data_IF_242645519391
#
_entry.id   IF_242645519391
#
_cell.length_a   1.000
_cell.length_b   1.000
_cell.length_c   1.000
_cell.angle_alpha   90.00
_cell.angle_beta   90.00
_cell.angle_gamma   90.00
#
_symmetry.space_group_name_H-M   'P 1'
#
loop_
_entity.id
_entity.type
_entity.pdbx_description
1 polymer ?
#
# COMPACT_ATOMS: atom_id res chain seq x y z
N UNK A 1 -2.42 -13.58 -29.08
CA UNK A 1 -1.03 -12.87 -28.31
C UNK A 1 -1.14 -12.86 -27.21
N UNK A 2 0.03 -12.62 -26.58
CA UNK A 2 -0.03 -12.75 -25.09
C UNK A 2 0.77 -11.52 -24.28
N UNK A 3 -0.34 -10.54 -24.32
CA UNK A 3 0.71 -9.62 -23.56
C UNK A 3 1.34 -9.73 -21.94
N UNK A 4 2.26 -10.07 -22.33
CA UNK A 4 2.88 -10.52 -20.52
C UNK A 4 3.82 -9.42 -20.29
N UNK A 5 3.75 -8.82 -19.23
CA UNK A 5 4.21 -8.00 -18.35
C UNK A 5 4.07 -6.55 -18.49
N UNK A 6 2.86 -5.79 -17.88
CA UNK A 6 3.03 -4.28 -17.48
C UNK A 6 2.56 -4.36 -16.13
N UNK A 7 2.95 -5.23 -14.94
CA UNK A 7 2.77 -5.40 -13.65
C UNK A 7 4.05 -4.25 -13.61
N UNK A 8 2.83 -3.09 -13.40
CA UNK A 8 3.18 -1.32 -12.95
C UNK A 8 3.22 -1.81 -11.72
N UNK A 9 4.56 -1.63 -10.66
CA UNK A 9 3.85 -2.15 -9.08
C UNK A 9 3.00 -0.80 -9.17
N UNK A 10 2.14 -0.67 -7.92
CA UNK A 10 1.45 0.41 -7.49
C UNK A 10 2.48 0.54 -5.87
N UNK A 11 3.48 1.37 -6.89
CA UNK A 11 5.16 1.28 -6.01
C UNK A 11 4.15 2.86 -5.83
N UNK A 12 4.07 3.62 -4.66
CA UNK A 12 3.94 5.10 -3.98
C UNK A 12 5.66 4.96 -3.82
N UNK A 13 6.04 3.93 -3.68
CA UNK A 13 7.98 3.73 -4.03
C UNK A 13 8.91 4.83 -5.27
N UNK A 14 7.72 5.43 -6.48
CA UNK A 14 8.08 5.52 -7.31
C UNK A 14 9.15 6.98 -7.36
N UNK A 15 8.80 7.65 -6.09
CA UNK A 15 9.82 8.99 -6.01
C UNK A 15 10.86 8.54 -4.55
N UNK A 16 12.39 9.14 -5.18
CA UNK A 16 13.46 9.17 -3.87
C UNK A 16 14.13 7.83 -3.81
N UNK A 17 14.71 7.79 -5.22
CA UNK A 17 16.38 7.02 -5.69
C UNK A 17 17.36 7.76 -5.10
N UNK A 18 16.82 8.93 -4.26
CA UNK A 18 18.00 9.67 -3.99
C UNK A 18 17.46 11.07 -2.52
N UNK A 19 18.13 10.17 -1.62
CA UNK A 19 18.58 10.92 -0.22
C UNK A 19 19.08 9.55 0.51
N UNK A 20 20.16 9.51 0.64
CA UNK A 20 20.78 8.92 2.03
C UNK A 20 20.17 9.53 2.90
N UNK A 21 20.27 8.56 4.15
CA UNK A 21 19.82 8.79 5.30
C UNK A 21 18.44 9.07 5.79
N UNK A 22 17.46 8.67 5.11
CA UNK A 22 16.57 8.63 6.36
C UNK A 22 17.16 7.40 7.43
N UNK A 23 17.30 7.88 8.70
CA UNK A 23 17.52 7.36 9.93
C UNK A 23 16.84 5.97 9.78
N UNK A 24 16.82 4.65 10.44
CA UNK A 24 15.96 3.84 11.29
C UNK A 24 15.70 4.94 12.25
N UNK A 25 14.76 5.74 12.68
CA UNK A 25 14.04 6.40 13.56
C UNK A 25 13.42 4.54 13.84
N UNK A 26 13.82 4.23 15.27
CA UNK A 26 12.77 3.04 15.44
C UNK A 26 11.67 4.03 15.87
N UNK A 27 10.31 4.32 14.83
CA UNK A 27 9.33 4.56 14.06
C UNK A 27 8.76 3.90 15.60
N UNK A 28 8.52 4.30 16.59
CA UNK A 28 7.95 3.40 17.43
C UNK A 28 6.40 3.35 17.71
N UNK A 29 5.70 2.51 16.50
CA UNK A 29 4.31 2.74 16.40
C UNK A 29 3.44 2.10 17.67
N UNK A 30 2.27 3.17 17.73
CA UNK A 30 1.86 2.41 18.70
C UNK A 30 1.01 1.40 18.52
N UNK A 31 0.24 0.38 19.47
CA UNK A 31 -0.70 -0.97 19.00
C UNK A 31 -1.47 -0.33 18.62
N UNK A 32 -2.68 0.56 18.65
CA UNK A 32 -3.28 1.32 18.00
C UNK A 32 -3.20 2.18 16.65
N UNK A 33 -1.65 2.36 16.40
CA UNK A 33 -1.31 2.56 14.68
C UNK A 33 -1.48 1.25 14.10
N UNK A 34 -0.78 0.43 14.44
CA UNK A 34 -0.19 -0.66 13.84
C UNK A 34 -1.96 -1.56 13.72
N UNK A 35 -3.03 -1.62 14.98
CA UNK A 35 -4.63 -1.88 14.46
C UNK A 35 -4.93 -1.40 13.48
N UNK A 36 -4.80 -0.09 13.49
CA UNK A 36 -5.40 0.61 12.07
C UNK A 36 -4.95 0.52 11.14
N UNK A 37 -3.36 -0.31 10.63
CA UNK A 37 -2.89 -0.46 9.55
C UNK A 37 -3.14 -1.90 9.07
N UNK A 38 -3.35 -2.84 9.84
CA UNK A 38 -3.86 -3.95 9.82
C UNK A 38 -5.54 -3.93 9.44
N UNK A 39 -6.34 -3.17 10.05
CA UNK A 39 -7.57 -2.65 9.04
C UNK A 39 -7.67 -2.16 8.19
N UNK A 40 -6.60 -1.22 7.73
CA UNK A 40 -6.49 -0.72 6.38
C UNK A 40 -5.97 -1.95 5.43
N UNK A 41 -4.92 -2.46 5.69
CA UNK A 41 -4.15 -4.01 4.59
C UNK A 41 -5.31 -4.65 4.13
N UNK A 42 -6.67 -4.68 4.44
CA UNK A 42 -7.63 -5.60 4.32
C UNK A 42 -8.17 -5.08 3.23
N UNK A 43 -8.58 -4.11 3.38
CA UNK A 43 -9.59 -3.22 2.11
C UNK A 43 -8.67 -2.97 1.47
N UNK A 44 -7.35 -2.05 1.66
CA UNK A 44 -6.24 -1.68 0.49
C UNK A 44 -6.29 -2.55 -0.66
N UNK A 45 -5.82 -3.98 -0.30
CA UNK A 45 -5.94 -5.09 -0.93
C UNK A 45 -7.09 -5.72 -1.49
N UNK A 46 -8.21 -5.56 -1.11
CA UNK A 46 -9.55 -5.81 -1.80
C UNK A 46 -9.44 -4.72 -3.18
N UNK A 47 -9.60 -3.18 -2.63
CA UNK A 47 -9.48 -2.33 -4.11
C UNK A 47 -8.17 -3.13 -4.99
N UNK A 48 -6.85 -3.29 -4.49
CA UNK A 48 -6.29 -3.89 -5.23
C UNK A 48 -5.99 -4.44 -6.37
N UNK A 49 -7.05 -5.70 -5.62
CA UNK A 49 -7.35 -7.21 -6.25
C UNK A 49 -8.56 -7.04 -7.39
N UNK A 50 -9.77 -5.76 -6.93
CA UNK A 50 -10.50 -5.44 -8.09
C UNK A 50 -10.08 -4.59 -9.01
N UNK A 51 -9.08 -3.94 -8.98
CA UNK A 51 -9.11 -2.63 -9.86
C UNK A 51 -7.75 -3.20 -10.84
N UNK A 52 -7.00 -4.24 -10.29
CA UNK A 52 -6.23 -5.26 -11.03
C UNK A 52 -7.57 -5.56 -11.93
N UNK A 53 -8.23 -6.39 -11.82
CA UNK A 53 -8.81 -7.33 -12.87
C UNK A 53 -9.87 -6.32 -13.94
N UNK A 54 -10.19 -5.16 -13.08
CA UNK A 54 -11.08 -4.33 -14.04
C UNK A 54 -10.08 -3.94 -15.23
N UNK A 55 -8.69 -3.48 -14.64
CA UNK A 55 -7.43 -3.04 -15.78
C UNK A 55 -7.09 -3.83 -16.94
N UNK A 56 -6.83 -4.91 -16.29
CA UNK A 56 -6.40 -6.22 -16.87
C UNK A 56 -7.64 -6.87 -18.10
N UNK A 57 -8.59 -6.64 -18.04
CA UNK A 57 -9.59 -6.44 -18.33
C UNK A 57 -10.47 -5.57 -19.55
N UNK A 58 -9.12 -4.51 -19.49
CA UNK A 58 -9.14 -3.14 -20.53
C UNK A 58 -8.31 -3.84 -21.77
N UNK A 59 -8.56 -3.01 -22.89
CA UNK A 59 -7.64 -2.67 -23.73
C UNK A 59 -7.44 -1.37 -24.27
N UNK A 60 -8.31 -0.55 -23.37
CA UNK A 60 -8.22 1.12 -23.61
C UNK A 60 -7.07 1.59 -22.70
N UNK A 61 -6.26 2.36 -23.13
CA UNK A 61 -5.11 2.94 -22.47
C UNK A 61 -5.37 4.14 -21.72
N UNK A 62 -6.40 5.02 -21.96
CA UNK A 62 -7.09 6.04 -21.52
C UNK A 62 -8.19 5.69 -20.21
N UNK A 63 -8.62 4.59 -20.39
CA UNK A 63 -9.66 4.19 -19.46
C UNK A 63 -9.11 3.00 -18.11
N UNK A 64 -7.70 1.94 -18.75
CA UNK A 64 -6.63 2.05 -17.72
C UNK A 64 -5.86 3.15 -16.77
N UNK A 65 -5.88 4.01 -17.47
CA UNK A 65 -5.50 5.75 -16.69
C UNK A 65 -6.07 5.94 -15.72
N UNK A 66 -7.62 6.15 -15.80
CA UNK A 66 -8.88 6.35 -15.14
C UNK A 66 -8.81 5.90 -14.12
N UNK A 67 -8.89 4.20 -14.22
CA UNK A 67 -8.98 3.11 -13.12
C UNK A 67 -7.72 3.05 -12.45
N UNK A 68 -6.59 3.55 -12.90
CA UNK A 68 -5.51 3.53 -11.60
C UNK A 68 -5.69 4.54 -10.72
N UNK A 69 -6.40 5.60 -11.72
CA UNK A 69 -6.37 7.65 -10.88
C UNK A 69 -7.65 6.57 -9.47
N UNK A 70 -8.72 6.28 -9.92
CA UNK A 70 -9.48 5.95 -9.64
C UNK A 70 -8.92 4.82 -8.54
N UNK A 71 -8.57 4.01 -8.20
CA UNK A 71 -7.65 2.85 -7.34
C UNK A 71 -7.02 3.70 -6.31
N UNK A 72 -6.15 4.58 -6.87
CA UNK A 72 -5.23 5.27 -5.92
C UNK A 72 -6.25 5.84 -4.77
N UNK A 73 -7.37 6.71 -5.40
CA UNK A 73 -8.42 7.52 -4.32
C UNK A 73 -9.04 6.78 -3.24
N UNK A 74 -9.38 5.71 -4.16
CA UNK A 74 -10.25 4.85 -2.80
C UNK A 74 -9.37 3.97 -1.86
N UNK A 75 -7.99 3.87 -2.60
CA UNK A 75 -6.68 2.82 -1.16
C UNK A 75 -6.71 4.37 -0.11
N UNK A 76 -6.32 5.64 -0.28
CA UNK A 76 -6.19 6.32 0.46
C UNK A 76 -7.51 6.72 0.99
N UNK A 77 -8.60 6.72 0.55
CA UNK A 77 -9.82 6.82 1.72
C UNK A 77 -9.58 5.56 2.77
N UNK A 78 -9.55 4.41 2.21
CA UNK A 78 -9.49 3.24 3.04
C UNK A 78 -8.38 3.67 4.17
N UNK A 79 -7.21 3.93 4.11
CA UNK A 79 -6.12 4.40 5.14
C UNK A 79 -7.07 5.20 5.92
N UNK A 80 -7.64 6.59 5.36
CA UNK A 80 -8.01 7.56 6.16
C UNK A 80 -9.15 7.10 7.10
N UNK A 81 -10.08 5.95 6.74
CA UNK A 81 -11.28 5.83 7.43
C UNK A 81 -11.08 5.36 8.57
N UNK A 82 -9.52 4.65 8.64
CA UNK A 82 -9.15 3.72 10.05
C UNK A 82 -8.43 4.55 11.15
N UNK A 83 -8.55 5.92 10.27
CA UNK A 83 -7.69 7.24 11.20
C UNK A 83 -5.92 7.16 11.27
N UNK A 84 -5.83 6.45 10.20
CA UNK A 84 -4.26 6.41 9.79
C UNK A 84 -4.09 7.59 9.14
N UNK A 85 -3.29 8.01 8.72
CA UNK A 85 -2.41 9.39 7.37
C UNK A 85 -1.85 7.80 6.60
N UNK A 86 -1.69 8.42 5.11
CA UNK A 86 -1.06 7.41 4.23
C UNK A 86 0.53 7.65 4.64
N UNK A 87 0.94 8.89 4.72
CA UNK A 87 1.85 8.80 5.72
C UNK A 87 2.81 7.60 6.30
N UNK A 88 1.68 7.89 7.71
CA UNK A 88 1.75 6.95 8.74
C UNK A 88 1.83 5.11 8.18
N UNK A 89 0.71 4.81 7.00
CA UNK A 89 0.74 3.80 6.63
C UNK A 89 1.53 3.38 6.24
N UNK A 90 2.44 4.13 4.86
CA UNK A 90 3.67 4.00 4.31
C UNK A 90 5.04 3.84 5.20
N UNK A 91 4.94 4.09 6.20
CA UNK A 91 5.76 4.19 7.19
C UNK A 91 5.83 2.88 7.88
N UNK A 92 4.57 2.41 8.35
CA UNK A 92 4.31 1.36 8.91
C UNK A 92 5.08 0.23 7.84
N UNK A 93 4.52 0.20 6.47
CA UNK A 93 4.77 -1.01 5.51
C UNK A 93 6.01 -0.86 5.60
N UNK A 94 7.14 0.49 5.04
CA UNK A 94 8.43 0.12 5.12
C UNK A 94 9.26 -0.51 6.17
N UNK A 95 9.12 0.05 7.40
CA UNK A 95 9.77 -0.26 8.65
C UNK A 95 9.35 -1.82 8.98
N UNK A 96 8.13 -2.17 8.70
CA UNK A 96 7.91 -4.03 8.57
C UNK A 96 8.58 -5.01 7.64
N UNK A 97 9.02 -4.26 6.29
CA UNK A 97 9.59 -4.78 5.19
C UNK A 97 11.41 -4.71 5.61
N UNK A 98 12.08 -4.11 6.78
CA UNK A 98 12.70 -4.00 7.45
C UNK A 98 12.90 -4.56 8.58
N UNK A 99 12.47 -4.52 9.54
CA UNK A 99 12.05 -4.83 10.63
C UNK A 99 11.65 -6.21 11.04
N UNK A 100 11.78 -7.87 11.05
CA UNK A 100 11.63 -8.63 11.31
C UNK A 100 10.45 -8.83 12.31
N UNK A 101 10.54 -8.18 13.53
CA UNK A 101 10.01 -7.93 14.72
C UNK A 101 9.28 -7.70 14.99
N UNK A 102 8.96 -6.22 14.06
CA UNK A 102 7.81 -5.72 13.95
C UNK A 102 6.49 -6.41 12.94
N UNK A 103 7.34 -6.91 11.75
CA UNK A 103 6.60 -7.60 10.84
C UNK A 103 6.23 -9.37 11.32
N UNK A 104 6.17 -9.38 12.47
CA UNK A 104 5.78 -10.31 13.24
C UNK A 104 4.90 -9.72 13.90
N UNK A 105 4.98 -9.01 15.18
CA UNK A 105 3.83 -8.08 15.79
C UNK A 105 2.36 -7.71 14.55
N UNK A 106 2.41 -7.17 13.52
CA UNK A 106 1.46 -7.13 12.78
C UNK A 106 1.08 -8.49 12.31
N UNK A 107 1.85 -9.16 11.79
CA UNK A 107 1.56 -10.59 11.67
C UNK A 107 0.39 -11.38 12.72
N UNK A 108 0.94 -11.67 14.18
CA UNK A 108 0.44 -11.59 15.02
C UNK A 108 -1.31 -11.02 15.43
N UNK A 109 -1.41 -9.54 15.13
CA UNK A 109 -2.39 -8.75 15.10
C UNK A 109 -3.63 -9.26 13.72
N UNK A 110 -3.01 -9.99 12.88
CA UNK A 110 -4.09 -10.53 11.65
C UNK A 110 -4.67 -11.70 11.95
N UNK A 111 -4.09 -12.42 13.03
CA UNK A 111 -4.86 -14.00 13.34
C UNK A 111 -6.63 -13.81 14.77
#
# INVERSE_FOLDING_TARGET
>A
MRFKTLLIPFSLAGLLALSMTVSAQEADFSDDQLDQFVSAQDEVMEIRDDYVERIESTDDRDEAMELEQEANEMMVEAVEDTGLTVDTYSAIAQAASQDSDLAERIQAMMN
#
